data_IF_764543169716
#
_entry.id   IF_764543169716
#
_cell.length_a   1.000
_cell.length_b   1.000
_cell.length_c   1.000
_cell.angle_alpha   90.00
_cell.angle_beta   90.00
_cell.angle_gamma   90.00
#
_symmetry.space_group_name_H-M   'P 1'
#
loop_
_entity.id
_entity.type
_entity.pdbx_description
1 polymer ?
#
# COMPACT_ATOMS: atom_id res chain seq x y z
N UNK A 1 8.43 32.47 -38.07
CA UNK A 1 8.28 31.08 -37.95
C UNK A 1 8.10 31.07 -36.83
N UNK A 2 7.04 30.21 -36.34
CA UNK A 2 6.77 29.51 -34.75
C UNK A 2 7.34 28.06 -35.09
N UNK A 3 8.38 27.89 -34.21
CA UNK A 3 8.73 26.53 -34.11
C UNK A 3 8.08 25.56 -33.56
N UNK A 4 7.10 24.67 -34.20
CA UNK A 4 6.81 23.60 -33.67
C UNK A 4 7.97 22.52 -32.71
N UNK A 5 7.76 22.14 -31.56
CA UNK A 5 8.00 20.83 -31.23
C UNK A 5 7.81 20.07 -29.52
N UNK A 6 7.40 19.19 -30.03
CA UNK A 6 7.78 18.10 -28.50
C UNK A 6 6.33 18.19 -28.34
N UNK A 7 5.47 17.65 -28.47
CA UNK A 7 4.44 16.30 -27.78
C UNK A 7 5.46 15.67 -27.75
N UNK A 8 6.35 14.41 -27.08
CA UNK A 8 6.29 13.25 -27.19
C UNK A 8 5.14 11.91 -26.94
N UNK A 9 4.83 11.78 -28.08
CA UNK A 9 4.37 10.84 -28.52
C UNK A 9 4.75 9.79 -28.96
N UNK A 10 4.13 8.86 -27.20
CA UNK A 10 4.70 7.72 -26.40
C UNK A 10 4.02 6.87 -27.33
N UNK A 11 4.03 6.44 -28.31
CA UNK A 11 3.41 4.91 -28.78
C UNK A 11 3.28 3.98 -27.59
N UNK A 12 2.28 3.31 -27.36
CA UNK A 12 1.93 2.33 -26.29
C UNK A 12 1.45 1.11 -27.25
N UNK A 13 1.46 0.28 -27.17
CA UNK A 13 1.47 -0.93 -27.91
C UNK A 13 0.11 -1.33 -27.54
N UNK A 14 -0.25 -2.45 -28.94
CA UNK A 14 -1.77 -2.81 -28.93
C UNK A 14 -2.39 -3.62 -27.81
N UNK A 15 -3.45 -3.18 -27.24
CA UNK A 15 -3.67 -3.93 -26.00
C UNK A 15 -4.17 -3.94 -24.68
N UNK A 16 -3.53 -2.55 -24.62
CA UNK A 16 -3.75 -1.88 -23.18
C UNK A 16 -4.59 -1.08 -22.74
N UNK A 17 -5.64 -1.39 -22.24
CA UNK A 17 -7.07 -0.16 -21.80
C UNK A 17 -5.94 0.81 -21.37
N UNK A 18 -7.11 2.32 -21.88
CA UNK A 18 -6.76 3.25 -21.39
C UNK A 18 -7.08 3.54 -19.91
N UNK A 19 -5.89 4.83 -18.76
CA UNK A 19 -6.35 4.66 -17.42
C UNK A 19 -7.41 5.39 -17.20
N UNK A 20 -7.94 6.01 -17.96
CA UNK A 20 -9.12 6.70 -18.00
C UNK A 20 -10.26 5.72 -17.91
N UNK A 21 -10.25 4.26 -18.50
CA UNK A 21 -10.95 3.78 -18.54
C UNK A 21 -10.88 2.92 -16.88
N UNK A 22 -10.00 2.52 -16.85
CA UNK A 22 -9.41 1.94 -15.31
C UNK A 22 -9.73 2.65 -14.31
N UNK A 23 -9.45 4.29 -14.72
CA UNK A 23 -10.44 5.10 -13.28
C UNK A 23 -11.68 4.85 -13.31
N UNK A 24 -12.28 5.28 -14.40
CA UNK A 24 -13.74 5.32 -14.38
C UNK A 24 -14.38 3.36 -13.76
N UNK A 25 -13.77 2.59 -14.01
CA UNK A 25 -13.97 1.37 -13.14
C UNK A 25 -13.89 1.12 -11.72
N UNK A 26 -12.69 2.43 -11.33
CA UNK A 26 -12.77 2.69 -10.27
C UNK A 26 -13.30 3.33 -9.76
N UNK A 27 -13.89 4.47 -10.02
CA UNK A 27 -15.23 5.08 -9.27
C UNK A 27 -16.52 4.51 -9.22
N UNK A 28 -17.11 3.48 -10.04
CA UNK A 28 -18.05 2.95 -10.34
C UNK A 28 -17.69 1.85 -8.74
N UNK A 29 -16.86 1.29 -8.94
CA UNK A 29 -16.20 0.14 -7.32
C UNK A 29 -16.72 1.28 -6.26
N UNK A 30 -16.11 2.69 -6.64
CA UNK A 30 -15.96 2.97 -5.23
C UNK A 30 -17.69 3.48 -5.25
N UNK A 31 -18.58 3.99 -5.84
CA UNK A 31 -20.32 4.00 -5.78
C UNK A 31 -20.91 2.90 -5.35
N UNK A 32 -20.59 1.44 -5.67
CA UNK A 32 -20.87 0.01 -5.30
C UNK A 32 -20.73 -0.15 -3.84
N UNK A 33 -19.44 0.01 -3.42
CA UNK A 33 -18.36 -0.54 -2.07
C UNK A 33 -18.50 0.61 -1.20
N UNK A 34 -18.39 1.90 -1.58
CA UNK A 34 -18.42 3.11 -0.48
C UNK A 34 -16.92 3.34 -0.24
N UNK A 35 -15.94 2.70 -0.85
CA UNK A 35 -14.52 2.70 -0.83
C UNK A 35 -13.97 2.68 -2.07
N UNK A 36 -12.67 3.05 -2.21
CA UNK A 36 -11.30 2.88 -3.44
C UNK A 36 -10.46 1.39 -3.32
N UNK A 37 -10.95 0.87 -1.87
CA UNK A 37 -9.74 -0.20 -1.60
C UNK A 37 -10.48 -1.44 -2.62
N UNK A 38 -9.84 -1.55 -3.97
CA UNK A 38 -9.79 -2.70 -4.74
C UNK A 38 -8.76 -3.73 -4.21
N UNK A 39 -9.26 -4.98 -3.24
CA UNK A 39 -8.10 -5.82 -3.57
C UNK A 39 -7.34 -5.96 -4.35
N UNK A 40 -6.25 -6.76 -4.36
CA UNK A 40 -5.56 -7.24 -5.72
C UNK A 40 -6.03 -8.73 -5.51
N UNK A 41 -6.55 -9.41 -5.73
CA UNK A 41 -6.93 -10.76 -6.32
C UNK A 41 -8.70 -10.30 -6.22
N UNK A 42 -9.39 -8.94 -6.95
CA UNK A 42 -10.83 -8.85 -6.70
C UNK A 42 -11.55 -9.72 -7.89
N UNK A 43 -12.44 -10.92 -7.19
CA UNK A 43 -12.63 -11.72 -7.96
C UNK A 43 -13.66 -10.92 -9.35
N UNK A 44 -14.70 -10.33 -8.86
CA UNK A 44 -15.30 -9.69 -10.20
C UNK A 44 -14.89 -9.00 -11.38
N UNK A 45 -13.18 -7.78 -11.05
CA UNK A 45 -12.62 -7.92 -11.96
C UNK A 45 -11.49 -7.66 -11.70
N UNK A 46 -10.44 -8.33 -12.15
CA UNK A 46 -9.48 -8.67 -11.47
C UNK A 46 -7.93 -8.00 -12.41
N UNK A 47 -9.00 -7.11 -13.84
CA UNK A 47 -8.11 -5.88 -13.93
C UNK A 47 -8.00 -4.70 -12.76
N UNK A 48 -8.93 -4.42 -12.59
CA UNK A 48 -9.53 -3.56 -11.49
C UNK A 48 -8.18 -3.88 -10.39
N UNK A 49 -8.44 -4.92 -9.94
CA UNK A 49 -7.60 -5.08 -8.73
C UNK A 49 -6.12 -4.91 -8.69
N UNK A 50 -5.98 -5.54 -10.25
CA UNK A 50 -4.20 -5.32 -10.78
C UNK A 50 -4.32 -4.28 -10.78
N UNK A 51 -4.73 -3.28 -11.54
CA UNK A 51 -4.54 -1.84 -11.88
C UNK A 51 -4.51 -1.02 -10.73
N UNK A 52 -5.33 -1.01 -9.59
CA UNK A 52 -5.13 -0.13 -8.52
C UNK A 52 -3.91 -0.47 -7.77
N UNK A 53 -3.48 -1.89 -7.66
CA UNK A 53 -2.19 -1.84 -6.73
C UNK A 53 -1.01 -0.94 -7.84
N UNK A 54 -0.52 -1.82 -8.57
CA UNK A 54 -0.16 -0.79 -9.79
C UNK A 54 -0.08 0.76 -9.83
N UNK A 55 -1.12 1.55 -9.30
CA UNK A 55 -1.42 2.80 -8.87
C UNK A 55 -0.69 2.93 -7.78
N UNK A 56 -0.90 2.39 -6.55
CA UNK A 56 -0.13 2.38 -5.44
C UNK A 56 1.61 2.35 -5.11
N UNK A 57 1.65 1.14 -6.13
CA UNK A 57 2.78 0.66 -6.34
C UNK A 57 3.86 1.91 -6.83
N UNK A 58 3.15 2.49 -7.88
CA UNK A 58 3.78 3.85 -8.98
C UNK A 58 3.53 5.13 -7.92
N UNK A 59 2.86 5.41 -7.45
CA UNK A 59 2.60 6.38 -6.21
C UNK A 59 4.23 6.29 -5.23
N UNK A 60 3.97 5.31 -4.67
CA UNK A 60 5.19 4.80 -3.80
C UNK A 60 6.95 4.96 -4.07
N UNK A 61 6.98 4.66 -5.38
CA UNK A 61 8.11 4.98 -6.31
C UNK A 61 8.36 6.54 -7.07
N UNK A 62 7.28 7.08 -6.51
CA UNK A 62 7.33 8.90 -7.67
C UNK A 62 6.98 8.52 -9.00
N UNK A 63 7.02 7.46 -9.36
CA UNK A 63 6.53 7.02 -10.90
C UNK A 63 4.63 7.32 -11.80
N UNK A 64 4.31 7.91 -10.88
CA UNK A 64 2.77 8.62 -11.02
C UNK A 64 2.72 9.75 -11.48
N UNK A 65 2.48 10.25 -12.36
CA UNK A 65 2.29 11.79 -13.05
C UNK A 65 1.39 12.23 -12.09
N UNK A 66 1.44 13.31 -11.51
CA UNK A 66 0.75 14.09 -10.83
C UNK A 66 -0.87 14.39 -10.99
N UNK A 67 -0.97 14.64 -12.87
CA UNK A 67 -2.48 14.66 -13.02
C UNK A 67 -2.83 13.35 -12.20
N UNK A 68 -2.57 11.97 -12.60
CA UNK A 68 -3.48 11.16 -11.91
C UNK A 68 -3.35 10.58 -10.32
N UNK A 69 -2.19 11.48 -9.72
CA UNK A 69 -2.60 11.32 -8.34
C UNK A 69 -3.76 12.48 -8.15
N UNK A 70 -4.26 13.62 -8.71
CA UNK A 70 -4.41 14.53 -8.47
C UNK A 70 -6.11 14.00 -8.87
N UNK A 71 -6.41 13.03 -9.91
CA UNK A 71 -7.70 11.95 -10.54
C UNK A 71 -8.12 11.27 -9.69
N UNK A 72 -7.17 10.38 -8.53
CA UNK A 72 -6.90 9.44 -7.57
C UNK A 72 -7.50 10.43 -6.37
N UNK A 73 -6.84 11.34 -5.74
CA UNK A 73 -7.14 11.90 -5.11
C UNK A 73 -8.56 12.37 -4.55
N UNK A 74 -8.92 12.85 -5.78
CA UNK A 74 -10.19 13.77 -6.22
C UNK A 74 -11.56 12.71 -5.99
N UNK A 75 -11.48 11.41 -5.74
CA UNK A 75 -11.86 10.37 -5.14
C UNK A 75 -11.81 9.45 -3.95
N UNK A 76 -10.84 10.29 -3.43
CA UNK A 76 -10.52 9.69 -2.04
C UNK A 76 -9.83 8.12 -2.28
N UNK A 77 -8.77 8.28 -2.61
CA UNK A 77 -7.95 6.88 -3.46
C UNK A 77 -7.39 6.16 -2.20
N UNK A 78 -7.46 5.43 -1.13
CA UNK A 78 -6.84 4.67 -0.17
C UNK A 78 -5.50 4.37 -0.70
N UNK A 79 -4.62 4.94 -0.81
CA UNK A 79 -2.80 4.90 -1.59
C UNK A 79 -2.10 3.22 -0.55
N UNK A 80 -2.80 3.36 0.57
CA UNK A 80 -2.49 2.73 1.43
C UNK A 80 -3.20 0.84 1.60
N UNK A 81 -2.58 0.05 1.67
CA UNK A 81 -2.75 -1.94 1.46
C UNK A 81 -3.79 -1.54 2.59
N UNK A 82 -5.38 -1.92 2.28
CA UNK A 82 -5.98 -2.17 3.43
C UNK A 82 -5.33 -3.56 4.14
N UNK A 83 -5.26 -4.29 3.46
CA UNK A 83 -4.74 -5.74 4.22
C UNK A 83 -3.45 -5.31 5.24
N UNK A 84 -2.25 -4.14 4.98
CA UNK A 84 -1.53 -3.78 5.42
C UNK A 84 -2.38 -3.26 6.82
N UNK A 85 -2.80 -1.97 6.51
CA UNK A 85 -3.90 -1.51 7.68
C UNK A 85 -4.96 -2.30 8.79
N UNK A 86 -5.10 -3.69 8.46
CA UNK A 86 -5.58 -4.29 9.01
C UNK A 86 -5.34 -5.13 9.94
N UNK A 87 -3.96 -5.62 9.30
CA UNK A 87 -2.53 -6.02 9.77
C UNK A 87 -2.09 -5.23 11.09
N UNK A 88 -1.76 -4.42 10.71
CA UNK A 88 -1.71 -3.04 11.67
C UNK A 88 -2.69 -2.82 13.11
N UNK A 89 -4.32 -3.02 12.46
CA UNK A 89 -5.06 -3.47 13.40
C UNK A 89 -4.76 -4.52 14.38
N UNK A 90 -4.44 -5.60 13.79
CA UNK A 90 -4.60 -7.24 14.44
C UNK A 90 -3.21 -7.16 15.19
N UNK A 91 -2.03 -6.35 15.34
CA UNK A 91 -0.69 -5.68 15.83
C UNK A 91 -1.40 -5.15 16.86
N UNK A 92 -1.94 -3.81 16.95
CA UNK A 92 -2.50 -2.94 17.97
C UNK A 92 -3.53 -4.30 18.86
N UNK A 93 -4.24 -4.59 18.37
CA UNK A 93 -4.91 -5.83 19.19
C UNK A 93 -4.13 -6.46 19.99
N UNK A 94 -2.90 -7.27 19.12
CA UNK A 94 -1.92 -8.38 19.84
C UNK A 94 -0.99 -7.51 21.00
N UNK A 95 -0.96 -6.23 20.84
CA UNK A 95 -0.36 -5.40 21.62
C UNK A 95 -0.89 -4.97 23.00
N UNK A 96 -2.53 -5.23 22.95
CA UNK A 96 -3.56 -5.06 23.94
C UNK A 96 -3.41 -6.10 24.91
N UNK A 97 -3.49 -7.08 24.05
CA UNK A 97 -3.55 -8.60 25.19
C UNK A 97 -2.03 -8.98 25.48
N UNK A 98 -1.05 -8.56 24.82
CA UNK A 98 0.33 -9.50 25.44
C UNK A 98 0.77 -7.82 26.48
N UNK A 99 -0.01 -7.37 27.44
CA UNK A 99 1.15 -6.37 28.09
C UNK A 99 1.54 -5.51 27.28
N UNK A 100 1.30 -4.52 25.84
CA UNK A 100 1.90 -3.86 25.13
C UNK A 100 3.07 -4.22 24.54
N UNK A 101 3.18 -5.44 24.44
CA UNK A 101 4.37 -5.97 23.57
C UNK A 101 3.95 -5.63 22.42
N UNK A 102 4.89 -5.80 21.23
CA UNK A 102 4.73 -5.42 19.88
C UNK A 102 5.63 -6.92 19.52
N UNK A 103 6.26 -7.93 19.98
CA UNK A 103 7.26 -9.32 19.92
C UNK A 103 6.33 -10.08 19.43
N UNK A 104 5.60 -10.15 18.30
CA UNK A 104 4.66 -11.54 17.28
C UNK A 104 5.61 -12.02 17.28
N UNK A 105 5.99 -13.15 17.75
CA UNK A 105 6.74 -14.28 17.17
C UNK A 105 6.38 -14.69 15.35
N UNK A 106 7.77 -14.92 14.61
CA UNK A 106 7.55 -15.67 13.46
C UNK A 106 5.96 -16.93 13.23
N UNK A 107 6.55 -17.53 14.26
CA UNK A 107 5.80 -18.76 14.46
C UNK A 107 4.31 -19.18 15.25
N UNK A 108 3.97 -17.35 15.20
CA UNK A 108 2.67 -17.53 16.57
C UNK A 108 1.41 -18.01 15.81
N UNK A 109 1.17 -18.79 16.34
CA UNK A 109 0.00 -20.12 16.23
C UNK A 109 -1.19 -19.55 16.23
N UNK A 110 -1.67 -18.53 16.89
CA UNK A 110 -2.95 -17.79 16.79
C UNK A 110 -3.61 -17.19 15.85
N UNK A 111 -2.10 -16.56 14.99
CA UNK A 111 -2.18 -15.63 14.21
C UNK A 111 -1.18 -16.01 13.27
N UNK A 112 -0.91 -16.97 12.43
CA UNK A 112 0.23 -17.48 11.41
C UNK A 112 0.63 -15.80 10.41
N UNK A 113 -0.51 -15.86 10.18
CA UNK A 113 -0.52 -14.72 9.15
C UNK A 113 -0.07 -13.05 9.87
N UNK A 114 -0.32 -12.84 11.18
CA UNK A 114 0.39 -11.79 12.04
C UNK A 114 1.97 -11.99 12.07
N UNK A 115 2.55 -13.06 12.36
CA UNK A 115 3.94 -13.31 13.11
C UNK A 115 4.60 -13.17 11.71
N UNK A 116 4.11 -13.64 10.04
CA UNK A 116 4.78 -13.21 9.17
C UNK A 116 4.74 -11.63 8.90
N UNK A 117 3.33 -11.23 8.98
CA UNK A 117 3.47 -9.45 8.74
C UNK A 117 4.41 -9.34 9.43
N UNK A 118 4.44 -9.36 10.67
CA UNK A 118 5.56 -8.36 11.69
C UNK A 118 7.01 -8.70 10.99
N UNK A 119 7.29 -10.06 10.59
CA UNK A 119 8.86 -10.08 10.31
C UNK A 119 8.96 -9.51 9.04
N UNK A 120 8.02 -9.74 8.11
CA UNK A 120 8.02 -8.69 6.75
C UNK A 120 8.21 -7.19 7.18
N UNK A 121 7.66 -6.41 8.01
CA UNK A 121 7.79 -5.31 8.40
C UNK A 121 9.56 -5.04 9.22
N UNK A 122 9.41 -5.40 10.08
CA UNK A 122 11.04 -5.71 10.26
C UNK A 122 12.18 -5.70 9.17
N UNK A 123 11.59 -7.15 8.16
CA UNK A 123 12.64 -6.99 6.95
C UNK A 123 13.10 -5.37 6.13
N UNK A 124 11.62 -5.31 6.09
CA UNK A 124 11.65 -4.52 5.10
C UNK A 124 12.18 -2.50 6.01
N UNK A 125 11.78 -2.18 7.27
CA UNK A 125 12.82 -1.90 7.62
C UNK A 125 14.11 -1.94 7.30
N UNK A 126 14.56 -2.64 7.53
CA UNK A 126 16.42 -3.45 8.15
C UNK A 126 16.78 -3.34 6.24
N UNK A 127 16.48 -3.50 5.20
CA UNK A 127 16.06 -2.83 3.83
C UNK A 127 16.32 -1.63 3.52
N UNK A 128 15.38 -0.52 4.21
CA UNK A 128 15.42 0.73 3.50
C UNK A 128 14.31 0.83 2.80
N UNK A 129 13.47 -0.41 2.93
CA UNK A 129 12.63 -0.15 1.71
C UNK A 129 10.63 -0.03 2.58
N UNK A 130 10.78 0.45 3.63
CA UNK A 130 9.84 0.50 4.38
C UNK A 130 9.54 1.95 4.35
N UNK A 131 7.94 2.25 3.69
CA UNK A 131 7.44 2.98 3.72
C UNK A 131 7.32 4.49 4.77
N UNK A 132 7.65 5.74 4.61
CA UNK A 132 7.74 6.43 5.62
C UNK A 132 6.08 6.45 6.57
N UNK A 133 5.12 6.77 5.78
CA UNK A 133 3.67 6.84 6.81
C UNK A 133 3.96 4.93 6.86
N UNK A 134 4.08 3.90 6.94
CA UNK A 134 3.87 2.82 7.67
C UNK A 134 4.80 2.91 8.75
N UNK A 135 6.33 3.19 8.86
CA UNK A 135 6.90 3.38 9.89
C UNK A 135 6.76 4.25 10.76
N UNK A 136 6.01 5.93 10.39
CA UNK A 136 5.65 7.05 11.35
C UNK A 136 4.07 5.75 12.09
N UNK A 137 3.48 4.98 11.61
CA UNK A 137 2.43 4.29 12.43
C UNK A 137 3.14 3.10 13.27
N UNK A 138 3.92 2.44 12.82
CA UNK A 138 4.56 1.46 13.58
C UNK A 138 5.67 2.37 15.14
N UNK A 139 6.21 3.07 14.73
CA UNK A 139 6.68 3.67 15.91
C UNK A 139 5.63 4.63 16.84
N UNK A 140 4.35 5.01 15.98
CA UNK A 140 3.88 5.59 17.08
C UNK A 140 3.09 4.48 18.26
N UNK A 141 3.16 3.30 17.89
CA UNK A 141 2.42 2.28 18.95
C UNK A 141 4.02 1.72 19.67
N UNK A 142 5.13 2.46 19.37
CA UNK A 142 6.36 1.79 19.92
C UNK A 142 6.88 0.14 19.43
N UNK A 143 6.71 0.10 18.19
CA UNK A 143 6.75 -1.18 17.58
C UNK A 143 8.09 -1.04 17.71
N UNK A 144 8.92 -2.65 18.13
CA UNK A 144 10.29 -3.06 18.76
C UNK A 144 10.73 -3.63 17.12
N UNK A 145 11.71 -2.83 16.64
CA UNK A 145 12.08 -2.86 15.37
C UNK A 145 13.70 -4.28 15.50
N UNK A 146 13.90 -4.29 16.64
CA UNK A 146 14.95 -5.63 16.91
C UNK A 146 15.17 -6.08 18.27
N UNK A 147 15.47 -7.18 18.20
CA UNK A 147 15.31 -8.27 19.41
C UNK A 147 17.24 -7.75 20.35
N UNK A 148 17.91 -7.45 19.64
CA UNK A 148 19.19 -7.11 20.52
C UNK A 148 18.97 -5.34 20.73
N UNK A 149 18.67 -5.52 22.41
CA UNK A 149 19.14 -4.53 23.10
C UNK A 149 19.87 -3.33 22.18
N UNK A 150 18.58 -1.76 21.82
CA UNK A 150 19.89 -0.52 22.31
C UNK A 150 20.05 -0.73 23.29
N UNK A 151 21.02 -0.98 24.24
CA UNK A 151 21.55 -0.69 25.60
C UNK A 151 22.77 0.42 24.61
N UNK A 152 22.02 1.64 24.59
CA UNK A 152 22.88 3.19 24.28
C UNK A 152 22.69 3.92 25.72
N UNK A 153 23.78 3.86 26.44
CA UNK A 153 24.24 4.55 27.24
C UNK A 153 25.15 4.90 26.71
#
# INVERSE_FOLDING_TARGET
>A
MRRLNSVKFVWKPNGSIPWMEMYQKLVAYKTQHKSTNVPFKYKKDPKLGSWANTQRWKFKNNELSEERINHLESISFVWSDVQWTAMYHKLAEYKRQHHGSTLVPLGYTEDPFLGRWVYNQRYAYNKGNLLGKRLKLLNAINFVWSLKNNASS
#
